data_IF_598596100573
#
_entry.id   IF_598596100573
#
_cell.length_a   1.000
_cell.length_b   1.000
_cell.length_c   1.000
_cell.angle_alpha   90.00
_cell.angle_beta   90.00
_cell.angle_gamma   90.00
#
_symmetry.space_group_name_H-M   'P 1'
#
loop_
_entity.id
_entity.type
_entity.pdbx_description
1 polymer ?
#
# COMPACT_ATOMS: atom_id res chain seq x y z
N UNK A 1 -11.25 27.24 10.09
CA UNK A 1 -10.07 26.51 9.05
C UNK A 1 -10.98 24.89 9.55
N UNK A 2 -10.82 23.86 8.28
CA UNK A 2 -10.91 22.58 8.48
C UNK A 2 -9.28 21.66 7.86
N UNK A 3 -8.43 21.98 7.78
CA UNK A 3 -7.00 21.65 7.49
C UNK A 3 -6.09 22.88 7.87
N UNK A 4 -5.05 22.48 8.91
CA UNK A 4 -4.36 23.68 9.17
C UNK A 4 -2.54 23.92 8.30
N UNK A 5 -2.42 24.70 8.19
CA UNK A 5 -1.19 24.86 7.83
C UNK A 5 0.12 23.74 8.36
N UNK A 6 0.11 23.77 9.40
CA UNK A 6 1.05 23.30 10.33
C UNK A 6 0.76 21.37 10.28
N UNK A 7 -0.35 21.11 9.23
CA UNK A 7 -0.35 19.31 9.16
C UNK A 7 0.33 18.86 8.04
N UNK A 8 0.37 17.92 7.75
CA UNK A 8 0.82 16.99 6.31
C UNK A 8 0.54 18.03 5.21
N UNK A 9 1.04 18.69 4.81
CA UNK A 9 1.41 19.18 2.85
C UNK A 9 0.97 18.41 1.84
N UNK A 10 2.02 17.93 1.63
CA UNK A 10 2.91 16.91 0.92
C UNK A 10 3.02 15.24 1.15
N UNK A 11 3.32 14.66 0.72
CA UNK A 11 2.66 13.43 0.57
C UNK A 11 3.54 12.39 -0.23
N UNK A 12 4.15 11.13 -0.19
CA UNK A 12 4.82 10.55 -1.14
C UNK A 12 4.32 9.54 -1.93
N UNK A 13 4.30 9.49 -3.15
CA UNK A 13 3.31 8.24 -4.30
C UNK A 13 4.23 6.64 -3.71
N UNK A 14 3.57 6.14 -3.09
CA UNK A 14 4.00 4.48 -2.40
C UNK A 14 3.68 3.80 -3.44
N UNK A 15 4.33 2.55 -4.15
CA UNK A 15 3.79 1.32 -4.97
C UNK A 15 4.24 0.35 -4.17
N UNK A 16 3.30 -0.43 -3.80
CA UNK A 16 3.17 -1.53 -3.02
C UNK A 16 3.23 -3.21 -4.12
N UNK A 17 4.21 -3.55 -4.40
CA UNK A 17 4.26 -5.01 -5.48
C UNK A 17 4.35 -6.17 -4.49
N UNK A 18 3.30 -7.27 -4.74
CA UNK A 18 3.47 -8.75 -4.49
C UNK A 18 3.25 -8.94 -5.42
N UNK A 19 4.37 -9.96 -5.56
CA UNK A 19 4.72 -11.23 -6.54
C UNK A 19 5.24 -12.42 -5.69
N UNK A 20 6.11 -13.23 -7.20
CA UNK A 20 6.08 -14.93 -6.33
C UNK A 20 7.77 -14.20 -5.96
N UNK A 21 8.21 -13.39 -6.10
CA UNK A 21 9.50 -13.33 -5.31
C UNK A 21 9.95 -12.52 -4.17
N UNK A 22 8.30 -12.01 -3.32
CA UNK A 22 8.10 -11.64 -2.17
C UNK A 22 6.93 -9.75 -2.04
N UNK A 23 7.41 -9.33 -1.50
CA UNK A 23 6.32 -7.95 -1.06
C UNK A 23 7.51 -6.74 -1.12
N UNK A 24 7.07 -6.12 -2.11
CA UNK A 24 8.52 -4.53 -2.45
C UNK A 24 7.52 -3.56 -2.18
N UNK A 25 8.36 -2.28 -1.77
CA UNK A 25 8.17 -0.79 -1.91
C UNK A 25 8.70 -0.65 -2.53
N UNK A 26 8.10 0.29 -3.92
CA UNK A 26 9.04 1.24 -4.71
C UNK A 26 10.14 0.65 -5.35
N UNK A 27 9.91 -0.58 -5.57
CA UNK A 27 10.97 -1.54 -6.91
C UNK A 27 11.89 -2.81 -5.23
N UNK A 28 12.12 -1.90 -3.91
CA UNK A 28 13.05 -2.89 -2.80
C UNK A 28 12.22 -3.52 -2.19
N UNK A 29 12.57 -4.82 -2.06
CA UNK A 29 12.11 -5.93 -1.39
C UNK A 29 12.42 -5.60 0.39
N UNK A 30 11.09 -5.79 0.94
CA UNK A 30 10.67 -5.72 2.30
C UNK A 30 10.40 -6.80 2.81
N UNK A 31 10.02 -7.38 2.52
CA UNK A 31 9.09 -8.99 3.22
C UNK A 31 9.38 -9.76 2.18
N UNK A 32 9.40 -11.55 2.80
CA UNK A 32 9.70 -12.32 2.29
C UNK A 32 8.38 -12.92 1.72
N UNK A 33 7.47 -12.28 2.07
CA UNK A 33 5.59 -12.28 1.39
C UNK A 33 5.35 -12.19 0.56
N UNK A 34 5.07 -13.59 -0.24
CA UNK A 34 4.59 -13.63 -1.65
C UNK A 34 3.59 -13.71 -1.65
N UNK A 35 2.79 -13.96 -3.19
CA UNK A 35 1.61 -14.06 -3.56
C UNK A 35 1.41 -15.75 -3.03
N UNK A 36 1.94 -16.70 -3.03
CA UNK A 36 2.37 -18.04 -3.06
C UNK A 36 1.88 -18.34 -1.30
N UNK A 37 1.78 -17.53 -0.64
CA UNK A 37 1.36 -17.19 0.61
C UNK A 37 -0.12 -17.23 1.09
N UNK A 38 -0.55 -16.55 0.09
CA UNK A 38 -2.02 -16.07 0.16
C UNK A 38 -3.46 -17.22 -0.30
N UNK A 39 -2.63 -18.01 -1.45
CA UNK A 39 -3.45 -18.93 -1.46
C UNK A 39 -4.52 -18.64 -2.32
N UNK A 40 -4.15 -17.67 -3.17
CA UNK A 40 -5.71 -17.08 -3.94
C UNK A 40 -6.18 -17.55 -4.91
N UNK A 41 -7.60 -17.64 -5.12
CA UNK A 41 -8.68 -18.53 -6.07
C UNK A 41 -9.48 -17.45 -6.16
N UNK A 42 -10.35 -17.47 -7.79
CA UNK A 42 -10.94 -16.44 -7.83
C UNK A 42 -12.46 -16.43 -6.66
N UNK A 43 -12.58 -17.00 -5.85
CA UNK A 43 -13.35 -16.21 -5.02
C UNK A 43 -13.15 -15.80 -3.54
N UNK A 44 -11.72 -15.60 -4.06
CA UNK A 44 -10.70 -14.97 -2.35
C UNK A 44 -10.71 -13.18 -2.81
N UNK A 45 -11.45 -12.95 -1.50
CA UNK A 45 -11.28 -11.36 -1.02
C UNK A 45 -10.07 -10.67 -0.37
N UNK A 46 -10.03 -9.94 -1.88
CA UNK A 46 -8.54 -9.17 -0.95
C UNK A 46 -8.97 -8.21 -0.20
N UNK A 47 -8.20 -7.93 1.42
CA UNK A 47 -8.50 -7.06 1.72
C UNK A 47 -6.90 -6.13 1.65
N UNK A 48 -6.94 -4.71 1.82
CA UNK A 48 -5.52 -4.15 2.44
C UNK A 48 -5.79 -3.98 3.80
N UNK A 49 -5.32 -3.77 4.36
CA UNK A 49 -5.15 -2.82 5.54
C UNK A 49 -4.10 -2.12 5.48
N UNK A 50 -3.85 -0.82 6.06
CA UNK A 50 -3.03 0.26 6.33
C UNK A 50 -3.25 0.15 8.27
N UNK A 51 -2.04 -0.02 8.82
CA UNK A 51 -1.99 0.20 10.45
C UNK A 51 -0.91 0.91 10.77
N UNK A 52 -0.93 1.31 11.96
CA UNK A 52 0.33 1.26 12.67
C UNK A 52 0.57 0.86 13.80
N UNK A 53 1.73 -0.17 13.72
CA UNK A 53 1.88 -1.55 14.60
C UNK A 53 2.42 -0.54 16.18
N UNK A 54 1.45 -0.74 17.26
CA UNK A 54 1.44 -0.10 19.12
C UNK A 54 3.20 -0.44 19.44
N UNK A 55 3.41 -1.55 18.74
CA UNK A 55 4.45 -2.37 19.38
C UNK A 55 6.39 -1.56 18.38
N UNK A 56 5.79 -0.84 17.82
CA UNK A 56 6.85 -0.15 16.71
C UNK A 56 7.71 0.48 17.65
N UNK A 57 9.15 0.79 17.76
CA UNK A 57 10.10 1.30 18.19
C UNK A 57 9.64 2.99 18.62
N UNK A 58 9.17 3.17 16.94
CA UNK A 58 8.98 4.66 17.00
C UNK A 58 7.22 4.68 16.46
N UNK A 59 6.36 4.81 17.25
CA UNK A 59 4.86 4.71 17.16
C UNK A 59 4.38 5.88 17.01
N UNK A 60 3.89 6.31 14.93
CA UNK A 60 3.08 7.36 15.06
C UNK A 60 2.18 7.05 14.74
N UNK A 61 1.74 8.13 13.39
CA UNK A 61 0.55 7.83 13.20
C UNK A 61 0.65 8.10 10.95
N UNK A 62 -0.09 7.63 10.44
CA UNK A 62 -0.28 7.51 8.84
C UNK A 62 -1.49 8.93 8.69
N UNK A 63 -1.23 9.33 7.74
CA UNK A 63 -1.77 10.28 6.44
C UNK A 63 -1.66 10.01 5.08
N UNK A 64 -3.16 9.87 4.87
CA UNK A 64 -3.29 9.12 3.18
C UNK A 64 -4.20 10.58 2.77
N UNK A 65 -3.62 10.89 1.25
CA UNK A 65 -3.98 11.51 0.20
C UNK A 65 -4.61 10.95 -0.55
N UNK A 66 -5.71 11.09 -0.44
CA UNK A 66 -6.57 10.93 -2.16
C UNK A 66 -6.74 12.03 -3.38
N UNK A 67 -7.10 11.87 -4.74
CA UNK A 67 -6.89 12.74 -5.46
C UNK A 67 -7.08 14.20 -5.71
N UNK A 68 -7.54 14.96 -4.20
CA UNK A 68 -7.76 16.43 -4.23
C UNK A 68 -6.94 16.69 -3.44
N UNK A 69 -5.68 15.69 -3.14
CA UNK A 69 -4.87 16.05 -1.75
C UNK A 69 -3.85 15.84 -1.55
N UNK A 70 -2.39 16.56 -1.39
CA UNK A 70 -0.99 16.28 -1.43
C UNK A 70 -0.72 16.47 -2.77
N UNK A 71 0.52 16.09 -3.01
CA UNK A 71 1.32 16.09 -4.31
C UNK A 71 0.80 14.99 -5.77
N UNK A 72 0.23 14.08 -5.58
CA UNK A 72 -0.21 13.27 -6.67
C UNK A 72 -1.91 13.20 -6.87
N UNK A 73 -2.60 13.80 -7.74
CA UNK A 73 -3.98 13.91 -8.17
C UNK A 73 -4.50 12.35 -8.23
N UNK A 74 -4.25 11.58 -7.90
CA UNK A 74 -4.59 9.83 -7.59
C UNK A 74 -5.29 9.68 -6.40
N UNK A 75 -6.59 8.73 -5.99
CA UNK A 75 -6.66 7.78 -5.15
C UNK A 75 -5.37 6.48 -4.39
N UNK A 76 -6.22 5.67 -3.96
CA UNK A 76 -5.31 4.48 -4.29
C UNK A 76 -5.80 2.95 -5.28
N UNK A 77 -4.84 2.93 -6.35
CA UNK A 77 -4.91 2.21 -7.23
C UNK A 77 -4.57 0.71 -7.01
N UNK A 78 -5.27 -0.12 -7.59
CA UNK A 78 -4.98 -1.62 -7.17
C UNK A 78 -5.48 -2.16 -8.93
N UNK A 79 -3.79 -2.95 -9.07
CA UNK A 79 -3.86 -4.07 -10.38
C UNK A 79 -3.57 -5.37 -9.98
N UNK A 80 -4.18 -6.02 -10.70
CA UNK A 80 -4.11 -7.43 -10.10
C UNK A 80 -3.38 -8.07 -11.94
N UNK A 81 -2.65 -8.93 -11.75
CA UNK A 81 -2.31 -9.21 -13.23
C UNK A 81 -1.94 -10.86 -13.27
N UNK A 82 -2.58 -11.32 -14.38
CA UNK A 82 -2.82 -12.62 -14.14
C UNK A 82 -2.17 -13.08 -16.01
N UNK A 83 -1.45 -14.26 -15.34
CA UNK A 83 -1.16 -15.21 -16.75
C UNK A 83 -1.82 -16.37 -16.78
N UNK A 84 -2.89 -16.97 -18.13
CA UNK A 84 -3.38 -17.98 -18.55
C UNK A 84 -2.35 -18.97 -18.19
N UNK A 85 -3.19 -20.15 -16.69
CA UNK A 85 -2.17 -21.67 -16.84
C UNK A 85 -2.61 -22.19 -17.67
N UNK A 86 -1.21 -22.65 -18.72
CA UNK A 86 -1.19 -23.39 -19.65
C UNK A 86 -1.80 -24.60 -19.17
#
# INVERSE_FOLDING_TARGET
DWWYPNWNQYGLLKMIVINEQGTHIDGLKISDVSIKDFSLDYKSKLRLRIAVDERSKNVGGVTIFGSSFGNYSQDINVSIQYSPMD
#
